data_IF_558961344213
#
_entry.id   IF_558961344213
#
_cell.length_a   1.000
_cell.length_b   1.000
_cell.length_c   1.000
_cell.angle_alpha   90.00
_cell.angle_beta   90.00
_cell.angle_gamma   90.00
#
_symmetry.space_group_name_H-M   'P 1'
#
loop_
_entity.id
_entity.type
_entity.pdbx_description
1 polymer ?
#
# COMPACT_ATOMS: atom_id res chain seq x y z
N UNK A 1 9.74 54.39 29.76
CA UNK A 1 10.45 54.09 30.84
C UNK A 1 10.07 52.70 31.01
N UNK A 2 11.17 52.03 31.40
CA UNK A 2 10.99 50.32 32.03
C UNK A 2 9.90 49.75 32.64
N UNK A 3 9.93 48.48 32.11
CA UNK A 3 10.27 46.99 32.71
C UNK A 3 10.19 45.42 32.36
N UNK A 4 10.98 44.83 31.82
CA UNK A 4 10.67 43.29 31.48
C UNK A 4 10.36 42.98 32.93
N UNK A 5 9.38 42.01 32.52
CA UNK A 5 9.15 40.66 33.69
C UNK A 5 9.13 39.73 32.39
N UNK A 6 9.76 38.98 32.74
CA UNK A 6 9.86 37.64 32.34
C UNK A 6 9.15 36.01 33.11
N UNK A 7 7.71 35.81 32.54
CA UNK A 7 7.35 34.61 33.90
C UNK A 7 7.13 33.29 32.70
N UNK A 8 7.80 32.08 32.44
CA UNK A 8 7.32 31.11 31.95
C UNK A 8 6.19 30.09 32.50
N UNK A 9 5.30 29.71 31.60
CA UNK A 9 5.02 28.52 32.15
C UNK A 9 3.62 28.03 31.24
N UNK A 10 3.62 27.22 30.65
CA UNK A 10 2.57 26.42 29.89
C UNK A 10 1.56 27.22 28.99
N UNK A 11 1.35 26.08 27.56
CA UNK A 11 0.08 25.82 27.14
C UNK A 11 -1.17 26.24 27.72
N UNK A 12 -1.97 27.32 27.05
CA UNK A 12 -3.61 27.13 26.69
C UNK A 12 -3.75 27.97 25.86
N UNK A 13 -4.85 27.01 24.92
CA UNK A 13 -4.96 27.67 23.83
C UNK A 13 -6.38 28.72 24.21
N UNK A 14 -6.11 29.78 23.50
CA UNK A 14 -7.15 30.59 23.45
C UNK A 14 -8.32 30.50 22.62
N UNK A 15 -9.36 29.84 22.85
CA UNK A 15 -10.64 29.87 21.98
C UNK A 15 -11.80 31.38 22.32
N UNK A 16 -11.42 31.83 20.80
CA UNK A 16 -12.21 32.53 20.80
C UNK A 16 -14.01 32.17 20.45
N UNK A 17 -14.91 31.90 21.41
CA UNK A 17 -16.39 31.99 21.24
C UNK A 17 -17.15 33.16 20.65
N UNK A 18 -17.64 32.69 19.48
CA UNK A 18 -18.52 34.12 18.61
C UNK A 18 -19.76 33.74 18.74
N UNK A 19 -20.36 33.71 19.48
CA UNK A 19 -22.36 33.97 19.74
C UNK A 19 -23.13 33.90 18.21
N UNK A 20 -23.87 33.27 18.41
CA UNK A 20 -24.42 33.06 17.14
C UNK A 20 -26.26 34.29 17.38
N UNK A 21 -25.98 35.53 16.62
CA UNK A 21 -27.15 36.68 16.39
C UNK A 21 -27.49 36.47 14.92
N UNK A 22 -28.49 36.32 14.56
CA UNK A 22 -29.27 36.53 12.80
C UNK A 22 -28.44 35.71 11.98
N UNK A 23 -28.73 34.39 11.51
CA UNK A 23 -29.22 34.11 10.16
C UNK A 23 -30.48 33.66 9.96
N UNK A 24 -31.06 33.42 9.17
CA UNK A 24 -32.30 33.56 8.90
C UNK A 24 -32.91 31.77 7.84
N UNK A 25 -33.70 31.46 8.57
CA UNK A 25 -33.46 30.07 8.24
C UNK A 25 -34.24 29.91 7.16
N UNK A 26 -34.23 29.69 5.92
CA UNK A 26 -35.69 29.26 5.00
C UNK A 26 -35.23 28.90 3.70
N UNK A 27 -34.61 27.81 3.79
CA UNK A 27 -34.30 26.71 2.62
C UNK A 27 -33.61 25.33 2.93
N UNK A 28 -34.08 24.74 3.64
CA UNK A 28 -33.99 23.44 3.66
C UNK A 28 -35.44 22.15 3.50
N UNK A 29 -35.31 21.40 2.40
CA UNK A 29 -36.57 19.96 2.71
C UNK A 29 -36.21 19.50 4.03
N UNK A 30 -37.94 18.92 4.50
CA UNK A 30 -37.95 18.69 5.74
C UNK A 30 -37.64 17.50 6.54
N UNK A 31 -36.52 17.19 5.83
CA UNK A 31 -36.11 15.27 6.08
C UNK A 31 -34.68 15.09 6.57
N UNK A 32 -34.15 16.38 6.70
CA UNK A 32 -32.70 16.09 6.88
C UNK A 32 -32.48 17.32 8.55
N UNK A 33 -32.18 16.40 9.24
CA UNK A 33 -31.93 16.66 10.77
C UNK A 33 -30.64 17.59 10.92
N UNK A 34 -30.95 18.86 11.14
CA UNK A 34 -29.61 19.60 11.44
C UNK A 34 -28.42 19.43 12.08
N UNK A 35 -28.60 18.31 13.00
CA UNK A 35 -27.40 17.79 14.15
C UNK A 35 -26.79 16.54 13.45
N UNK A 36 -25.62 17.16 12.20
CA UNK A 36 -24.81 16.21 11.58
C UNK A 36 -23.43 16.99 11.59
N UNK A 37 -22.89 18.09 12.59
CA UNK A 37 -21.45 18.71 12.75
C UNK A 37 -21.24 19.01 13.89
N UNK A 38 -20.59 17.80 14.63
CA UNK A 38 -20.03 17.50 15.41
C UNK A 38 -18.69 16.91 15.74
N UNK A 39 -17.27 17.13 15.55
CA UNK A 39 -16.30 16.31 15.31
C UNK A 39 -16.28 15.55 16.94
N UNK A 40 -16.40 13.89 16.84
CA UNK A 40 -16.46 13.38 17.77
C UNK A 40 -14.80 12.91 18.13
N UNK A 41 -14.35 14.22 18.78
CA UNK A 41 -13.28 13.25 20.14
C UNK A 41 -13.91 12.36 21.53
N UNK A 42 -13.83 11.03 20.60
CA UNK A 42 -13.86 10.25 22.10
C UNK A 42 -12.75 9.96 22.47
N UNK A 43 -12.31 10.53 23.88
CA UNK A 43 -11.73 9.62 24.69
C UNK A 43 -12.04 8.13 25.31
N UNK A 44 -12.03 7.41 25.59
CA UNK A 44 -12.67 6.02 25.73
C UNK A 44 -12.10 5.88 27.56
N UNK A 45 -13.13 6.12 28.18
CA UNK A 45 -13.05 5.69 29.75
C UNK A 45 -14.34 4.42 29.80
N UNK A 46 -14.25 3.45 30.00
CA UNK A 46 -14.08 2.53 31.32
C UNK A 46 -14.10 0.94 30.70
N UNK A 47 -13.43 0.43 31.58
CA UNK A 47 -13.36 -0.98 32.10
C UNK A 47 -14.05 -2.26 31.16
N UNK A 48 -13.51 -2.97 30.39
CA UNK A 48 -13.95 -3.77 30.03
C UNK A 48 -12.17 -5.18 30.50
N UNK A 49 -12.22 -5.51 31.22
CA UNK A 49 -11.19 -6.58 31.34
C UNK A 49 -11.09 -7.95 30.12
N UNK A 50 -10.78 -8.15 29.30
CA UNK A 50 -11.09 -9.05 28.24
C UNK A 50 -9.59 -9.10 27.24
N UNK A 51 -8.44 -9.94 27.62
CA UNK A 51 -7.39 -9.89 26.24
C UNK A 51 -7.48 -10.20 25.36
N UNK A 52 -8.28 -9.43 24.35
CA UNK A 52 -7.43 -9.12 22.58
C UNK A 52 -6.64 -8.59 22.90
N UNK A 53 -5.36 -8.77 21.77
CA UNK A 53 -4.54 -7.51 21.52
C UNK A 53 -5.19 -6.83 20.35
N UNK A 54 -5.01 -5.71 20.93
CA UNK A 54 -5.68 -4.40 19.55
C UNK A 54 -4.57 -4.82 18.49
N UNK A 55 -5.65 -4.73 17.78
CA UNK A 55 -5.41 -5.45 16.04
C UNK A 55 -4.82 -4.38 15.25
N UNK A 56 -4.50 -4.20 14.34
CA UNK A 56 -4.35 -3.29 13.17
C UNK A 56 -6.17 -2.98 12.66
N UNK A 57 -6.73 -2.06 13.52
CA UNK A 57 -8.23 -2.12 13.36
C UNK A 57 -8.54 -1.51 11.85
N UNK A 58 -8.03 -1.06 11.24
CA UNK A 58 -8.56 -0.87 9.98
C UNK A 58 -8.51 -1.65 8.97
N UNK A 59 -7.56 -2.36 9.20
CA UNK A 59 -7.60 -3.71 7.61
C UNK A 59 -9.13 -4.55 7.67
N UNK A 60 -8.91 -5.17 8.85
CA UNK A 60 -10.13 -5.98 9.01
C UNK A 60 -11.70 -4.94 9.34
N UNK A 61 -11.69 -3.76 9.16
CA UNK A 61 -12.97 -3.07 9.26
C UNK A 61 -12.75 -2.66 7.97
N UNK A 62 -12.20 -2.57 6.74
CA UNK A 62 -12.52 -2.55 5.42
C UNK A 62 -13.13 -3.74 4.84
N UNK A 63 -13.03 -4.86 5.61
CA UNK A 63 -13.35 -6.45 5.12
C UNK A 63 -14.33 -7.13 5.94
N UNK A 64 -16.06 -6.60 5.19
CA UNK A 64 -16.95 -7.32 5.75
C UNK A 64 -16.88 -8.64 5.55
N UNK A 65 -15.86 -9.41 4.48
CA UNK A 65 -15.80 -11.12 4.49
C UNK A 65 -14.29 -11.39 4.13
N UNK A 66 -14.63 -12.72 4.14
CA UNK A 66 -13.07 -13.29 3.54
C UNK A 66 -12.81 -12.44 2.28
N UNK A 67 -11.67 -11.93 2.21
CA UNK A 67 -10.92 -11.41 0.70
C UNK A 67 -11.08 -12.29 0.01
N UNK A 68 -11.45 -11.76 -1.26
CA UNK A 68 -11.71 -12.05 -2.49
C UNK A 68 -9.75 -12.54 -3.45
N UNK A 69 -9.54 -12.28 -2.61
CA UNK A 69 -8.08 -11.83 -3.60
C UNK A 69 -7.01 -11.41 -2.52
N UNK A 70 -5.99 -12.08 -2.21
CA UNK A 70 -4.84 -11.89 -1.66
C UNK A 70 -3.85 -11.93 -2.25
N UNK A 71 -3.33 -10.94 -2.73
CA UNK A 71 -1.72 -10.97 -3.33
C UNK A 71 -0.52 -10.47 -2.80
N UNK A 72 0.50 -11.47 -2.39
CA UNK A 72 1.88 -11.60 -2.35
C UNK A 72 3.20 -11.31 -2.90
N UNK A 73 3.27 -10.44 -2.75
CA UNK A 73 4.50 -9.91 -4.13
C UNK A 73 6.02 -9.56 -3.78
N UNK A 74 6.57 -10.01 -3.78
CA UNK A 74 7.90 -9.15 -3.86
C UNK A 74 7.73 -7.92 -4.61
N UNK A 75 9.11 -7.41 -4.03
CA UNK A 75 9.10 -5.81 -4.81
C UNK A 75 10.23 -5.92 -5.81
N UNK A 76 11.19 -5.97 -5.70
CA UNK A 76 12.73 -5.88 -6.63
C UNK A 76 12.24 -6.65 -7.34
N UNK A 77 12.01 -5.94 -8.87
CA UNK A 77 11.92 -6.88 -10.24
C UNK A 77 10.90 -7.87 -10.12
N UNK A 78 10.01 -7.88 -9.02
CA UNK A 78 8.95 -7.98 -8.90
C UNK A 78 7.58 -7.33 -9.24
N UNK A 79 7.35 -6.35 -8.36
CA UNK A 79 6.36 -5.30 -7.94
C UNK A 79 7.14 -4.03 -8.89
N UNK A 80 8.12 -3.79 -8.46
CA UNK A 80 8.83 -2.60 -8.90
C UNK A 80 9.90 -3.11 -10.10
N UNK A 81 9.99 -2.30 -11.23
CA UNK A 81 11.00 -2.55 -12.27
C UNK A 81 11.88 -1.21 -12.13
N UNK A 82 13.20 -1.94 -11.60
CA UNK A 82 14.18 -0.70 -11.81
C UNK A 82 14.98 0.02 -12.92
N UNK A 83 14.39 -0.85 -14.29
CA UNK A 83 14.46 -0.16 -15.15
C UNK A 83 13.74 0.47 -16.27
N UNK A 84 12.51 0.55 -15.25
CA UNK A 84 11.56 1.52 -15.95
C UNK A 84 10.91 2.69 -15.34
N UNK A 85 12.19 4.01 -15.91
CA UNK A 85 12.12 5.23 -15.24
C UNK A 85 10.70 6.04 -15.47
N UNK A 86 9.41 5.62 -16.06
CA UNK A 86 8.58 5.64 -15.61
C UNK A 86 7.38 5.37 -15.12
N UNK A 87 8.25 4.16 -14.50
CA UNK A 87 7.00 3.27 -13.58
C UNK A 87 5.75 2.45 -14.46
N UNK A 88 5.44 2.14 -15.40
CA UNK A 88 4.38 2.15 -16.08
C UNK A 88 3.67 1.00 -15.84
N UNK A 89 4.40 0.26 -15.91
CA UNK A 89 3.60 -1.40 -14.80
C UNK A 89 3.20 -0.85 -13.68
N UNK A 90 4.08 -0.46 -13.09
CA UNK A 90 3.33 0.00 -11.21
C UNK A 90 2.20 0.72 -11.63
N UNK A 91 1.76 1.86 -12.37
CA UNK A 91 0.89 2.97 -12.36
C UNK A 91 -0.22 1.91 -13.18
N UNK A 92 0.14 1.14 -13.85
CA UNK A 92 -0.93 -0.18 -14.48
C UNK A 92 -1.64 -0.71 -13.01
N UNK A 93 -0.78 -1.34 -12.41
CA UNK A 93 -0.95 -2.10 -11.63
C UNK A 93 -1.99 -1.19 -9.97
N UNK A 94 -1.14 0.35 -10.11
CA UNK A 94 -1.86 0.93 -8.80
C UNK A 94 -3.62 0.93 -9.58
N UNK A 95 -3.75 1.51 -10.57
CA UNK A 95 -4.88 2.35 -11.16
C UNK A 95 -5.89 0.77 -10.66
N UNK A 96 -5.38 -0.42 -11.45
CA UNK A 96 -6.16 -1.77 -11.61
C UNK A 96 -6.50 -2.16 -9.91
N UNK A 97 -5.54 -1.98 -8.93
CA UNK A 97 -5.69 -3.07 -7.77
C UNK A 97 -6.58 -1.57 -7.05
N UNK A 98 -6.63 -0.11 -6.99
CA UNK A 98 -7.56 0.94 -6.28
C UNK A 98 -9.21 1.16 -7.02
N UNK A 99 -8.89 0.68 -8.69
CA UNK A 99 -10.17 0.81 -8.55
C UNK A 99 -11.29 -0.48 -8.31
N UNK A 100 -10.48 -1.97 -8.66
CA UNK A 100 -11.01 -2.91 -8.14
C UNK A 100 -11.20 -4.31 -7.37
N UNK A 101 -10.17 -3.56 -6.75
CA UNK A 101 -9.26 -4.77 -5.88
C UNK A 101 -8.93 -4.15 -3.97
N UNK A 102 -8.71 -2.90 -3.37
CA UNK A 102 -8.70 -2.75 -2.56
C UNK A 102 -10.16 -2.90 -2.07
N UNK A 103 -11.13 -2.72 -2.14
CA UNK A 103 -12.32 -2.43 -1.42
C UNK A 103 -12.86 -4.04 -0.41
N UNK A 104 -12.38 -5.43 -1.26
CA UNK A 104 -12.36 -6.64 -0.80
C UNK A 104 -11.39 -7.82 -1.12
N UNK A 105 -9.99 -7.43 -1.31
CA UNK A 105 -9.06 -7.64 -1.29
C UNK A 105 -8.17 -7.35 -0.56
N UNK A 106 -7.20 -8.06 -0.23
CA UNK A 106 -5.59 -7.93 0.49
C UNK A 106 -4.35 -7.54 -0.83
N UNK A 107 -3.34 -6.73 -0.34
CA UNK A 107 -2.06 -6.35 -0.97
C UNK A 107 -0.75 -6.86 0.08
N UNK A 108 -0.38 -7.68 0.14
CA UNK A 108 0.98 -8.07 0.35
C UNK A 108 2.26 -8.03 0.09
N UNK A 109 3.07 -6.79 0.41
CA UNK A 109 4.65 -6.75 -0.18
C UNK A 109 5.28 -8.09 0.68
N UNK A 110 6.04 -8.79 0.17
CA UNK A 110 7.24 -9.69 0.64
C UNK A 110 8.34 -9.09 0.09
N UNK A 111 9.54 -8.86 0.60
CA UNK A 111 10.63 -8.11 0.39
C UNK A 111 11.69 -8.58 1.44
N UNK A 112 12.96 -8.48 1.02
CA UNK A 112 13.97 -9.14 1.18
C UNK A 112 14.91 -7.39 2.13
N UNK A 113 13.62 -6.46 1.82
CA UNK A 113 14.54 -5.11 2.48
C UNK A 113 14.43 -5.02 3.51
N UNK A 114 14.47 -4.27 4.34
CA UNK A 114 14.31 -4.12 6.03
C UNK A 114 13.59 -2.68 5.78
N UNK A 115 12.35 -2.62 7.02
CA UNK A 115 11.52 -1.80 7.16
C UNK A 115 11.93 -0.31 6.43
N UNK A 116 13.57 0.32 7.14
CA UNK A 116 14.16 1.40 6.54
C UNK A 116 14.15 1.52 5.16
N UNK A 117 15.13 0.55 4.52
CA UNK A 117 15.16 0.03 3.00
C UNK A 117 13.43 0.28 2.00
N UNK A 118 12.47 -0.59 3.17
CA UNK A 118 11.24 -0.43 2.22
C UNK A 118 10.90 1.28 2.15
N UNK A 119 10.84 1.54 3.59
CA UNK A 119 10.05 3.02 3.37
C UNK A 119 11.04 3.96 2.46
N UNK A 120 11.93 3.87 2.68
CA UNK A 120 13.23 4.53 1.33
C UNK A 120 12.49 4.43 0.32
N UNK A 121 11.97 2.87 -0.82
CA UNK A 121 11.89 2.35 -1.80
C UNK A 121 10.46 3.51 -2.35
N UNK A 122 9.75 2.97 -1.12
CA UNK A 122 7.98 3.74 -0.53
C UNK A 122 8.31 5.43 -1.41
N UNK A 123 9.61 6.27 -1.18
CA UNK A 123 9.75 7.64 -1.75
C UNK A 123 10.18 7.64 -2.88
N UNK A 124 11.16 7.03 -3.49
CA UNK A 124 11.45 6.62 -4.61
C UNK A 124 11.04 6.17 -5.47
N UNK A 125 9.48 5.44 -5.29
CA UNK A 125 8.63 4.43 -6.32
C UNK A 125 7.56 5.09 -5.84
N UNK A 126 5.95 5.26 -6.63
CA UNK A 126 4.62 5.20 -6.72
C UNK A 126 4.30 4.43 -6.37
N UNK A 127 4.50 3.38 -5.02
CA UNK A 127 4.02 2.35 -4.82
C UNK A 127 2.51 2.81 -3.80
N UNK A 128 1.80 2.01 -4.18
CA UNK A 128 0.72 2.18 -3.07
C UNK A 128 0.80 1.29 -2.13
N UNK A 129 0.04 2.16 -0.91
CA UNK A 129 0.31 1.22 0.91
C UNK A 129 -0.52 0.03 0.22
N UNK A 130 0.62 -1.07 0.99
CA UNK A 130 -0.28 -2.34 0.77
C UNK A 130 -1.25 -2.20 2.39
N UNK A 131 -2.13 -3.63 2.52
CA UNK A 131 -2.39 -3.62 3.63
C UNK A 131 -1.64 -4.15 4.69
N UNK A 132 -0.55 -5.22 4.34
CA UNK A 132 0.48 -5.88 5.07
C UNK A 132 1.63 -5.70 4.29
N UNK A 133 3.40 -5.74 5.29
CA UNK A 133 4.06 -5.39 4.76
C UNK A 133 5.00 -6.57 5.46
N UNK A 134 5.93 -7.44 4.69
CA UNK A 134 6.59 -8.56 5.46
C UNK A 134 7.76 -8.33 4.66
N UNK A 135 9.02 -8.13 5.65
CA UNK A 135 10.27 -7.44 5.29
C UNK A 135 11.16 -8.27 5.62
N UNK A 136 12.36 -7.64 6.07
CA UNK A 136 13.56 -8.79 6.02
C UNK A 136 13.49 -10.08 5.84
N UNK A 137 13.39 -10.33 4.67
CA UNK A 137 13.36 -12.06 4.07
C UNK A 137 12.00 -12.76 5.14
N UNK A 138 10.76 -11.92 5.55
CA UNK A 138 9.81 -13.01 6.43
C UNK A 138 10.26 -12.78 7.86
N UNK A 139 11.10 -12.16 8.62
CA UNK A 139 11.15 -12.06 9.38
C UNK A 139 10.85 -10.72 10.78
N UNK A 140 9.97 -9.78 9.47
CA UNK A 140 8.78 -8.61 10.24
C UNK A 140 7.80 -8.51 9.38
N UNK A 141 6.94 -8.64 10.28
CA UNK A 141 5.67 -8.68 9.83
C UNK A 141 4.71 -7.30 10.65
N UNK A 142 3.87 -6.53 9.32
CA UNK A 142 3.52 -5.08 9.42
C UNK A 142 2.24 -4.79 8.93
N UNK A 143 1.16 -4.03 9.90
CA UNK A 143 0.09 -3.83 9.48
C UNK A 143 -0.35 -2.06 9.04
N UNK A 144 -0.31 -1.78 7.40
CA UNK A 144 -1.13 -0.72 7.26
C UNK A 144 0.05 0.19 7.26
N UNK A 145 -0.49 1.78 6.79
CA UNK A 145 0.42 2.61 6.24
C UNK A 145 1.27 2.99 7.57
N UNK A 146 0.79 2.57 9.13
CA UNK A 146 1.52 2.57 10.64
C UNK A 146 2.49 2.24 10.19
N UNK A 147 2.81 0.71 9.79
CA UNK A 147 3.37 -0.06 10.03
C UNK A 147 3.52 -0.80 11.21
N UNK A 148 2.61 -1.13 11.86
CA UNK A 148 2.74 -1.81 13.00
C UNK A 148 3.13 -3.22 13.19
N UNK A 149 3.98 -3.15 13.68
CA UNK A 149 4.40 -5.13 14.35
C UNK A 149 3.53 -6.07 14.83
N UNK A 150 3.65 -7.51 14.18
CA UNK A 150 2.22 -8.33 14.80
C UNK A 150 3.99 -9.04 15.67
N UNK A 151 3.25 -8.52 17.00
CA UNK A 151 3.97 -9.54 18.13
C UNK A 151 3.84 -10.58 17.94
N UNK A 152 2.49 -11.27 17.74
CA UNK A 152 2.67 -12.79 17.48
C UNK A 152 3.41 -13.28 16.70
N UNK A 153 4.30 -12.85 15.62
CA UNK A 153 4.62 -13.22 14.76
C UNK A 153 6.31 -13.01 15.59
N UNK A 154 6.79 -11.74 16.02
CA UNK A 154 7.75 -11.97 17.13
C UNK A 154 8.07 -12.55 18.00
N UNK A 155 7.09 -13.20 18.76
CA UNK A 155 6.75 -13.93 19.90
C UNK A 155 6.88 -15.36 19.25
N UNK A 156 6.32 -16.03 17.90
CA UNK A 156 6.83 -17.04 17.45
C UNK A 156 8.18 -17.77 16.99
N UNK A 157 8.85 -16.28 16.64
CA UNK A 157 10.46 -16.32 16.18
C UNK A 157 11.39 -16.34 17.22
N UNK A 158 10.70 -15.85 18.48
CA UNK A 158 11.60 -15.97 19.60
C UNK A 158 11.93 -17.15 19.71
N UNK A 159 11.12 -18.38 19.37
CA UNK A 159 11.74 -19.58 20.05
C UNK A 159 13.03 -20.33 19.28
N UNK A 160 13.89 -20.43 20.10
CA UNK A 160 15.00 -21.15 20.18
C UNK A 160 15.67 -20.08 19.41
N UNK A 161 15.76 -18.93 19.66
CA UNK A 161 16.62 -18.10 18.12
C UNK A 161 17.48 -17.02 19.83
N UNK A 162 18.52 -16.64 19.58
CA UNK A 162 19.29 -15.62 20.17
C UNK A 162 20.00 -14.76 19.36
N UNK A 163 20.14 -13.66 18.36
CA UNK A 163 20.41 -12.87 17.97
C UNK A 163 22.11 -12.50 19.10
N UNK A 164 22.46 -12.68 20.12
CA UNK A 164 23.88 -12.46 20.32
C UNK A 164 24.29 -13.52 20.42
N UNK A 165 23.96 -14.90 20.54
CA UNK A 165 24.52 -15.87 19.95
C UNK A 165 25.15 -16.18 18.69
N UNK A 166 24.35 -16.12 17.81
CA UNK A 166 24.32 -15.82 16.48
C UNK A 166 26.09 -14.92 15.94
N UNK A 167 25.87 -13.41 16.65
CA UNK A 167 27.03 -12.82 16.56
C UNK A 167 28.06 -13.00 17.31
N UNK A 168 28.17 -13.84 18.32
CA UNK A 168 28.78 -14.49 18.63
C UNK A 168 29.61 -15.43 18.11
N UNK A 169 28.59 -16.39 17.52
CA UNK A 169 29.68 -17.49 16.65
C UNK A 169 30.28 -16.95 15.50
N UNK A 170 29.25 -15.99 14.60
CA UNK A 170 29.78 -15.68 13.53
C UNK A 170 31.05 -15.13 13.36
N UNK A 171 31.15 -13.82 14.56
CA UNK A 171 32.56 -13.28 14.68
C UNK A 171 33.79 -14.36 14.38
N UNK A 172 33.35 -15.92 14.55
CA UNK A 172 34.64 -16.36 14.86
C UNK A 172 34.97 -17.10 13.33
N UNK A 173 34.56 -16.41 12.30
CA UNK A 173 34.62 -17.04 11.04
C UNK A 173 34.94 -15.86 9.66
N UNK A 174 36.18 -15.93 9.69
CA UNK A 174 37.00 -14.92 9.06
C UNK A 174 36.65 -14.52 7.29
N UNK A 175 35.66 -15.28 7.05
CA UNK A 175 35.19 -15.32 5.17
C UNK A 175 33.66 -14.92 5.51
N UNK A 176 33.45 -14.35 6.49
CA UNK A 176 32.16 -13.48 6.97
C UNK A 176 32.58 -11.60 7.18
N UNK A 177 31.95 -11.11 6.54
CA UNK A 177 32.00 -9.44 6.33
C UNK A 177 30.58 -9.04 7.12
N UNK A 178 30.02 -8.33 8.01
CA UNK A 178 28.86 -8.23 8.12
C UNK A 178 28.43 -7.30 7.24
N UNK A 179 26.85 -7.29 6.46
CA UNK A 179 26.29 -6.17 6.10
C UNK A 179 25.68 -4.65 6.88
N UNK A 180 25.38 -3.56 6.27
CA UNK A 180 25.23 -2.35 7.09
C UNK A 180 24.41 -2.85 8.29
N UNK A 181 24.22 -1.61 9.41
CA UNK A 181 24.03 -1.83 10.29
C UNK A 181 22.06 -2.27 10.19
N UNK A 182 22.01 -1.71 9.44
CA UNK A 182 20.06 -1.73 8.59
C UNK A 182 19.55 -2.79 8.46
N UNK A 183 20.69 -3.54 8.16
CA UNK A 183 20.61 -4.93 7.86
C UNK A 183 20.81 -6.28 9.04
N UNK A 184 20.69 -5.85 9.93
CA UNK A 184 21.48 -6.36 11.20
C UNK A 184 19.72 -6.26 12.09
N UNK A 185 18.97 -7.11 11.83
CA UNK A 185 17.72 -7.14 12.71
C UNK A 185 17.59 -7.89 13.90
N UNK A 186 16.24 -7.58 14.69
CA UNK A 186 16.05 -8.68 15.35
C UNK A 186 16.03 -10.47 14.95
N UNK A 187 15.72 -10.63 14.29
CA UNK A 187 15.67 -11.90 13.57
C UNK A 187 16.61 -12.11 12.43
N UNK A 188 17.61 -11.12 11.93
CA UNK A 188 18.21 -11.62 10.81
C UNK A 188 19.64 -10.64 11.17
N UNK A 189 20.44 -11.15 10.90
CA UNK A 189 21.50 -11.44 10.86
C UNK A 189 22.40 -11.00 9.41
N UNK A 190 23.09 -10.13 9.44
CA UNK A 190 23.13 -10.74 7.04
C UNK A 190 24.99 -10.45 7.03
N UNK A 191 25.37 -11.06 6.64
CA UNK A 191 27.10 -11.17 6.05
C UNK A 191 26.82 -11.16 4.46
N UNK A 192 28.34 -10.68 3.99
CA UNK A 192 28.94 -10.98 2.76
C UNK A 192 29.58 -12.37 2.89
N UNK A 193 29.38 -13.50 1.96
CA UNK A 193 30.41 -14.51 1.65
C UNK A 193 30.90 -15.05 0.28
N UNK A 194 32.02 -14.94 -0.01
CA UNK A 194 32.40 -15.27 -1.44
C UNK A 194 31.99 -16.93 -1.78
N UNK A 195 31.17 -16.69 -2.78
CA UNK A 195 30.46 -17.96 -3.52
C UNK A 195 31.46 -19.18 -3.21
N UNK A 196 32.70 -19.48 -3.29
CA UNK A 196 33.70 -20.69 -3.60
C UNK A 196 33.77 -21.02 -1.75
N UNK A 197 33.46 -19.89 -0.82
CA UNK A 197 33.28 -20.10 0.63
C UNK A 197 31.69 -20.74 1.24
N UNK A 198 30.85 -20.51 0.38
CA UNK A 198 29.84 -20.47 1.10
C UNK A 198 29.14 -21.40 1.40
N UNK A 199 29.34 -22.83 0.99
CA UNK A 199 28.83 -23.71 1.14
C UNK A 199 29.44 -24.36 2.72
N UNK A 200 31.05 -24.12 2.42
CA UNK A 200 31.21 -24.48 3.88
C UNK A 200 31.47 -23.74 5.07
N UNK A 201 31.18 -22.69 4.77
CA UNK A 201 30.74 -21.72 5.87
C UNK A 201 29.35 -22.01 6.48
N UNK A 202 28.55 -22.23 5.85
CA UNK A 202 26.92 -22.69 6.04
C UNK A 202 26.97 -23.43 6.61
N UNK A 203 27.40 -24.64 6.27
CA UNK A 203 27.56 -26.33 7.25
C UNK A 203 28.25 -26.51 8.12
N UNK A 204 28.96 -25.52 8.38
CA UNK A 204 29.98 -25.22 9.66
C UNK A 204 28.92 -24.00 10.56
N UNK A 205 28.43 -23.52 10.16
CA UNK A 205 27.84 -22.09 11.03
C UNK A 205 26.57 -23.23 11.54
N UNK A 206 26.22 -24.05 10.82
CA UNK A 206 24.14 -24.74 10.95
C UNK A 206 25.00 -25.37 12.14
N UNK A 207 26.39 -26.10 12.01
CA UNK A 207 26.09 -27.47 13.53
C UNK A 207 26.63 -26.37 14.58
N UNK A 208 27.48 -25.92 14.84
CA UNK A 208 27.59 -24.80 15.81
C UNK A 208 26.67 -24.16 16.23
N UNK A 209 26.12 -23.52 15.71
CA UNK A 209 24.60 -22.64 16.43
C UNK A 209 23.51 -23.62 16.71
N UNK A 210 23.29 -25.22 15.90
CA UNK A 210 22.69 -25.89 16.54
C UNK A 210 22.72 -26.73 18.03
N UNK A 211 24.69 -27.16 17.70
CA UNK A 211 25.50 -27.17 19.25
C UNK A 211 24.82 -26.02 20.36
N UNK A 212 24.84 -24.54 20.24
CA UNK A 212 24.19 -23.94 20.55
C UNK A 212 22.68 -23.84 21.01
N UNK A 213 22.05 -24.46 20.80
CA UNK A 213 20.70 -25.04 21.07
C UNK A 213 19.78 -23.84 20.12
N UNK A 214 20.16 -23.30 19.25
CA UNK A 214 19.84 -22.68 18.04
C UNK A 214 18.75 -23.29 17.13
N UNK A 215 17.43 -23.37 16.43
CA UNK A 215 17.06 -23.51 15.59
C UNK A 215 17.10 -22.35 14.52
N UNK A 216 18.24 -22.65 13.45
CA UNK A 216 18.11 -21.14 12.33
C UNK A 216 18.16 -21.80 11.14
N UNK A 217 18.02 -21.29 10.21
CA UNK A 217 17.56 -21.10 8.82
C UNK A 217 19.06 -19.81 8.55
N UNK A 218 19.59 -20.80 7.67
CA UNK A 218 20.80 -19.84 6.71
C UNK A 218 20.30 -19.71 5.31
N UNK A 219 20.09 -18.72 4.67
CA UNK A 219 20.24 -18.64 3.41
C UNK A 219 20.73 -17.63 2.39
N UNK A 220 21.53 -18.36 1.28
CA UNK A 220 22.90 -17.70 0.94
C UNK A 220 21.75 -17.32 -0.65
N UNK A 221 22.27 -15.68 -1.16
CA UNK A 221 21.79 -15.30 -2.20
C UNK A 221 22.34 -14.06 -3.15
N UNK A 222 21.86 -13.92 -4.20
CA UNK A 222 22.73 -13.30 -4.51
C UNK A 222 24.45 -13.46 -5.30
N UNK A 223 24.52 -14.29 -5.00
CA UNK A 223 26.28 -15.10 -5.55
C UNK A 223 27.26 -14.26 -4.40
N UNK A 224 26.19 -13.91 -3.12
CA UNK A 224 27.15 -12.70 -2.40
C UNK A 224 26.96 -13.04 -1.21
N UNK A 225 25.25 -12.62 -0.79
CA UNK A 225 24.61 -12.15 0.51
C UNK A 225 24.61 -13.84 1.22
N UNK A 226 24.34 -13.36 2.44
CA UNK A 226 23.89 -14.54 3.46
C UNK A 226 23.22 -13.92 4.61
N UNK A 227 22.32 -14.69 4.68
CA UNK A 227 21.51 -14.66 5.83
C UNK A 227 21.44 -15.13 7.09
N UNK A 228 20.84 -14.67 7.97
CA UNK A 228 20.82 -16.13 9.61
C UNK A 228 19.84 -15.91 9.89
N UNK A 229 18.53 -16.50 10.02
CA UNK A 229 17.39 -16.38 10.10
C UNK A 229 16.81 -17.40 11.37
N UNK A 230 16.13 -17.27 12.20
CA UNK A 230 15.39 -18.29 12.83
C UNK A 230 14.46 -19.17 12.17
N UNK A 231 14.87 -20.54 11.93
CA UNK A 231 14.16 -21.40 11.21
C UNK A 231 12.82 -21.69 10.76
N UNK A 232 11.66 -21.09 11.87
CA UNK A 232 10.63 -20.64 11.10
C UNK A 232 10.30 -19.48 10.65
N UNK A 233 11.51 -18.72 10.13
CA UNK A 233 11.58 -17.41 9.36
C UNK A 233 11.21 -18.07 7.39
N UNK A 234 11.27 -16.50 6.96
CA UNK A 234 11.05 -17.06 5.49
C UNK A 234 10.02 -15.94 4.99
N UNK A 235 10.00 -16.15 3.56
CA UNK A 235 8.85 -15.39 2.87
C UNK A 235 7.51 -15.86 2.70
N UNK A 236 7.87 -17.81 2.60
CA UNK A 236 6.78 -18.73 2.31
C UNK A 236 6.76 -18.87 3.75
N UNK A 237 6.94 -18.79 5.27
CA UNK A 237 6.34 -19.30 5.94
C UNK A 237 5.75 -18.02 6.93
N UNK A 238 6.08 -16.48 6.55
CA UNK A 238 5.15 -15.56 7.20
C UNK A 238 4.13 -15.42 6.30
N UNK A 239 4.45 -16.12 5.05
CA UNK A 239 2.42 -16.41 4.26
C UNK A 239 1.69 -17.58 5.14
N UNK A 240 2.54 -18.53 5.60
CA UNK A 240 1.49 -19.81 5.76
C UNK A 240 1.26 -18.84 7.27
N UNK A 241 2.03 -18.38 8.51
CA UNK A 241 1.93 -17.69 9.34
C UNK A 241 0.15 -16.88 9.35
N UNK A 242 0.12 -16.01 8.05
CA UNK A 242 -1.33 -14.76 7.93
C UNK A 242 -2.03 -15.89 7.51
N UNK A 243 -1.93 -17.01 6.58
CA UNK A 243 -3.15 -17.20 6.14
C UNK A 243 -3.85 -18.44 7.07
N UNK A 244 -2.68 -19.11 8.25
CA UNK A 244 -3.68 -19.48 9.41
C UNK A 244 -4.19 -18.48 10.42
N UNK A 245 -3.53 -17.43 10.49
CA UNK A 245 -4.00 -16.08 10.91
C UNK A 245 -5.38 -16.16 10.73
N UNK A 246 -5.59 -15.72 9.70
CA UNK A 246 -7.15 -15.26 8.77
C UNK A 246 -8.08 -16.24 9.22
N UNK A 247 -7.91 -17.84 8.54
CA UNK A 247 -7.93 -18.85 9.13
C UNK A 247 -8.88 -18.71 10.62
N UNK A 248 -7.87 -18.94 11.29
CA UNK A 248 -8.35 -18.62 12.49
C UNK A 248 -9.42 -17.35 13.11
N UNK A 249 -9.22 -16.44 12.75
CA UNK A 249 -10.45 -15.24 12.32
C UNK A 249 -11.36 -15.59 11.71
N UNK A 250 -12.10 -16.93 11.06
CA UNK A 250 -13.17 -16.88 10.11
C UNK A 250 -12.99 -16.16 8.76
N UNK A 251 -12.05 -15.68 8.46
CA UNK A 251 -12.20 -14.86 7.00
C UNK A 251 -10.71 -15.47 6.01
N UNK A 252 -10.59 -16.48 6.14
CA UNK A 252 -9.32 -16.85 4.93
C UNK A 252 -9.72 -16.31 3.38
N UNK A 253 -8.12 -15.69 2.82
CA UNK A 253 -8.84 -15.01 1.85
C UNK A 253 -9.28 -16.29 0.55
N UNK A 254 -10.10 -16.05 -0.23
CA UNK A 254 -10.77 -16.67 -0.52
C UNK A 254 -9.55 -17.47 -2.05
N UNK A 255 -9.17 -16.67 -2.46
CA UNK A 255 -7.54 -17.00 -3.99
C UNK A 255 -6.39 -16.10 -3.01
N UNK A 256 -4.85 -16.63 -3.53
CA UNK A 256 -4.20 -16.14 -3.05
C UNK A 256 -3.03 -16.03 -4.22
N UNK A 257 -2.68 -15.31 -4.47
CA UNK A 257 -1.60 -15.03 -5.74
C UNK A 257 -0.43 -14.55 -4.95
N UNK A 258 0.57 -15.62 -5.44
CA UNK A 258 2.06 -15.23 -4.62
C UNK A 258 2.91 -15.08 -6.25
N UNK A 259 3.59 -13.67 -5.90
CA UNK A 259 4.42 -13.15 -7.05
C UNK A 259 5.85 -13.18 -6.74
N UNK A 260 6.89 -13.90 -7.82
CA UNK A 260 8.40 -13.57 -7.33
C UNK A 260 9.07 -13.49 -8.86
N UNK A 261 10.33 -13.22 -8.20
CA UNK A 261 11.14 -13.40 -9.32
C UNK A 261 12.78 -14.18 -9.19
N UNK A 262 13.24 -14.37 -7.25
CA UNK A 262 13.83 -14.69 -7.29
C UNK A 262 14.15 -15.67 -6.32
N UNK A 263 15.18 -16.28 -5.83
CA UNK A 263 15.15 -17.99 -5.28
C UNK A 263 14.91 -17.79 -3.74
N UNK A 264 14.63 -16.31 -3.36
CA UNK A 264 14.05 -16.25 -2.10
C UNK A 264 12.51 -16.13 -2.07
N UNK A 265 11.95 -16.20 -3.11
CA UNK A 265 10.69 -16.38 -3.17
C UNK A 265 10.19 -17.31 -3.46
N UNK A 266 11.07 -18.42 -3.46
CA UNK A 266 10.69 -20.10 -3.83
C UNK A 266 9.74 -20.97 -2.74
N UNK A 267 9.41 -20.20 -1.36
CA UNK A 267 9.06 -21.05 -0.90
C UNK A 267 7.14 -20.06 -0.55
N UNK A 268 7.21 -19.08 -1.36
CA UNK A 268 5.77 -18.48 -1.31
C UNK A 268 5.10 -19.82 -2.53
N UNK A 269 6.01 -19.88 -3.56
CA UNK A 269 5.26 -21.02 -4.65
C UNK A 269 5.16 -22.54 -3.79
N UNK A 270 5.52 -22.76 -2.69
CA UNK A 270 5.37 -24.16 -2.28
C UNK A 270 4.20 -24.23 -1.39
N UNK A 271 3.90 -22.70 -0.82
CA UNK A 271 2.45 -22.64 0.10
C UNK A 271 1.43 -23.54 -0.72
N UNK A 272 0.65 -24.11 0.23
CA UNK A 272 -0.55 -25.12 -0.56
C UNK A 272 -1.40 -24.41 -0.39
N UNK A 273 -2.77 -24.68 -2.10
CA UNK A 273 -3.64 -24.04 -2.78
C UNK A 273 -3.40 -22.74 -3.52
N UNK A 274 -2.27 -22.03 -3.17
CA UNK A 274 -1.96 -20.24 -3.73
C UNK A 274 -1.75 -20.81 -5.37
N UNK A 275 -2.14 -19.91 -5.91
CA UNK A 275 -1.50 -19.27 -7.48
C UNK A 275 -0.24 -18.83 -7.46
N UNK A 276 0.70 -18.74 -7.96
CA UNK A 276 1.72 -18.36 -8.33
C UNK A 276 1.73 -18.28 -9.63
N UNK A 277 3.05 -16.63 -9.45
CA UNK A 277 3.66 -16.12 -11.03
C UNK A 277 4.96 -15.77 -10.77
N UNK A 278 5.60 -16.45 -11.47
CA UNK A 278 7.01 -16.28 -12.11
C UNK A 278 7.02 -14.65 -13.00
N UNK A 279 7.52 -14.35 -12.84
CA UNK A 279 7.60 -12.64 -14.26
C UNK A 279 8.11 -12.88 -14.79
N UNK A 280 8.46 -12.61 -15.88
CA UNK A 280 9.30 -12.85 -16.99
C UNK A 280 10.56 -12.58 -16.97
N UNK A 281 10.95 -11.84 -16.14
CA UNK A 281 12.41 -11.64 -15.60
C UNK A 281 12.82 -11.98 -14.28
N UNK A 282 12.01 -13.32 -14.05
CA UNK A 282 12.72 -14.30 -13.19
C UNK A 282 14.29 -14.68 -13.30
N UNK A 283 15.00 -14.79 -12.42
CA UNK A 283 16.05 -15.27 -12.36
C UNK A 283 16.27 -16.88 -12.49
N UNK A 284 17.59 -17.08 -12.50
CA UNK A 284 17.94 -18.72 -13.34
C UNK A 284 17.21 -19.70 -11.75
N UNK A 285 17.89 -19.67 -10.44
CA UNK A 285 17.43 -20.04 -9.69
C UNK A 285 15.95 -20.31 -9.19
N UNK A 286 15.49 -19.52 -9.38
CA UNK A 286 13.30 -20.03 -9.45
C UNK A 286 13.39 -20.48 -10.47
N UNK A 287 13.83 -20.36 -11.77
CA UNK A 287 13.29 -21.24 -12.82
C UNK A 287 13.76 -22.43 -13.04
N UNK A 288 15.13 -22.45 -12.08
CA UNK A 288 15.22 -24.12 -11.86
C UNK A 288 14.37 -24.92 -10.73
N UNK A 289 14.29 -23.82 -9.49
CA UNK A 289 13.29 -24.33 -8.78
C UNK A 289 11.92 -24.60 -9.29
N UNK A 290 11.43 -24.07 -9.71
CA UNK A 290 10.61 -23.93 -10.69
C UNK A 290 10.52 -25.71 -11.65
N UNK A 291 11.12 -25.93 -12.34
CA UNK A 291 11.61 -26.94 -13.20
C UNK A 291 11.85 -28.21 -12.55
N UNK A 292 12.57 -27.83 -11.16
CA UNK A 292 12.62 -29.33 -10.05
C UNK A 292 11.44 -29.30 -9.28
N UNK A 293 10.89 -28.44 -8.73
CA UNK A 293 9.50 -28.85 -8.01
C UNK A 293 8.05 -28.49 -8.44
N UNK A 294 7.64 -27.67 -9.68
CA UNK A 294 6.51 -27.14 -10.01
C UNK A 294 6.43 -27.28 -11.67
N UNK A 295 6.91 -28.27 -12.01
CA UNK A 295 7.19 -27.84 -13.75
C UNK A 295 5.42 -28.33 -14.49
N UNK A 296 5.09 -29.11 -13.80
CA UNK A 296 3.77 -29.43 -14.38
C UNK A 296 2.55 -29.02 -13.42
N UNK A 297 2.46 -28.07 -12.76
CA UNK A 297 1.69 -27.31 -11.44
C UNK A 297 0.82 -26.21 -12.23
N UNK A 298 -0.31 -26.80 -12.29
CA UNK A 298 -1.07 -25.74 -13.63
C UNK A 298 -1.51 -24.63 -12.54
N UNK A 299 -1.11 -24.07 -11.63
CA UNK A 299 -1.26 -23.28 -10.88
C UNK A 299 0.05 -22.25 -10.46
N UNK A 300 1.07 -22.59 -11.25
CA UNK A 300 1.95 -21.97 -11.39
C UNK A 300 2.29 -21.27 -12.58
N UNK A 301 2.26 -20.19 -13.19
CA UNK A 301 2.37 -19.46 -14.00
C UNK A 301 4.09 -19.08 -14.26
N UNK A 302 5.06 -19.24 -15.35
CA UNK A 302 6.02 -18.19 -16.03
C UNK A 302 5.46 -17.05 -16.52
N UNK A 303 5.08 -16.02 -16.77
CA UNK A 303 4.76 -14.86 -17.21
C UNK A 303 5.39 -14.79 -18.65
N UNK A 304 4.68 -14.15 -19.59
CA UNK A 304 4.92 -13.28 -20.98
C UNK A 304 5.77 -11.91 -20.35
N UNK A 305 4.59 -11.10 -19.39
CA UNK A 305 4.99 -9.88 -19.02
C UNK A 305 5.90 -9.68 -17.83
N UNK A 306 6.68 -8.53 -17.89
CA UNK A 306 7.66 -8.16 -16.74
C UNK A 306 6.39 -7.46 -15.85
N UNK A 307 7.78 -8.01 -14.10
CA UNK A 307 7.23 -7.41 -13.20
C UNK A 307 5.97 -6.71 -12.80
N UNK A 308 5.35 -5.80 -12.53
CA UNK A 308 3.97 -5.81 -12.19
C UNK A 308 2.95 -6.41 -13.39
N UNK A 309 3.36 -5.73 -14.68
CA UNK A 309 2.45 -6.66 -15.65
C UNK A 309 2.48 -8.21 -16.19
N UNK A 310 3.42 -8.44 -14.80
CA UNK A 310 3.12 -10.14 -14.79
C UNK A 310 2.20 -10.76 -14.17
N UNK A 311 1.89 -9.63 -13.07
CA UNK A 311 1.04 -9.52 -11.87
C UNK A 311 -0.07 -9.57 -12.30
N UNK A 312 -0.17 -8.46 -13.42
CA UNK A 312 -1.53 -8.55 -14.21
C UNK A 312 -2.03 -9.05 -14.93
N UNK A 313 -1.12 -10.15 -16.16
CA UNK A 313 -1.53 -11.07 -16.66
C UNK A 313 -1.47 -12.55 -15.81
N UNK A 314 -1.31 -13.04 -14.71
CA UNK A 314 -1.58 -13.79 -13.98
C UNK A 314 -2.83 -13.65 -13.30
N UNK A 315 -3.49 -12.59 -13.19
CA UNK A 315 -4.71 -12.34 -12.43
C UNK A 315 -5.56 -12.93 -13.89
N UNK A 316 -5.41 -12.33 -15.23
CA UNK A 316 -6.34 -12.84 -15.97
C UNK A 316 -6.24 -14.30 -16.55
N UNK A 317 -5.05 -14.88 -16.29
CA UNK A 317 -4.61 -15.99 -16.91
C UNK A 317 -5.49 -17.33 -15.40
N UNK A 318 -5.78 -16.87 -14.34
CA UNK A 318 -6.16 -17.89 -13.43
C UNK A 318 -7.72 -16.97 -13.18
N UNK A 319 -7.88 -16.31 -13.82
CA UNK A 319 -9.42 -15.72 -13.28
C UNK A 319 -9.80 -15.16 -12.34
N UNK A 320 -8.79 -14.48 -12.19
CA UNK A 320 -8.63 -13.65 -10.42
C UNK A 320 -9.66 -12.61 -10.43
N UNK A 321 -10.14 -11.88 -11.23
CA UNK A 321 -10.80 -11.23 -11.76
C UNK A 321 -11.00 -10.05 -13.18
N UNK A 322 -11.12 -8.79 -13.05
CA UNK A 322 -10.42 -7.93 -14.19
C UNK A 322 -9.16 -7.88 -13.40
N UNK A 323 -8.78 -7.99 -15.21
CA UNK A 323 -7.35 -7.41 -15.54
C UNK A 323 -6.79 -6.40 -16.62
N UNK A 324 -7.75 -5.93 -16.71
CA UNK A 324 -7.73 -4.42 -17.52
C UNK A 324 -7.32 -3.35 -16.67
N UNK A 325 -6.17 -2.73 -17.03
CA UNK A 325 -6.17 -1.51 -15.78
C UNK A 325 -6.82 -0.17 -16.49
N UNK A 326 -7.27 0.26 -15.88
CA UNK A 326 -8.36 1.79 -16.13
C UNK A 326 -7.14 2.71 -16.92
N UNK A 327 -5.95 2.75 -17.02
CA UNK A 327 -4.85 3.19 -17.47
C UNK A 327 -4.90 2.64 -18.78
N UNK A 328 -5.47 1.41 -19.29
CA UNK A 328 -5.03 1.33 -20.98
C UNK A 328 -6.60 0.76 -21.70
N UNK A 329 -7.60 1.57 -20.50
CA UNK A 329 -9.08 1.72 -21.33
C UNK A 329 -9.19 2.72 -22.31
N UNK A 330 -9.66 2.84 -23.48
CA UNK A 330 -9.51 3.95 -24.37
C UNK A 330 -10.54 5.04 -23.92
N UNK A 331 -10.87 6.22 -24.11
CA UNK A 331 -11.07 7.31 -23.86
C UNK A 331 -12.52 7.61 -24.58
N UNK A 332 -13.00 6.75 -24.95
CA UNK A 332 -14.52 6.42 -25.36
C UNK A 332 -15.42 5.76 -24.63
N UNK A 333 -14.51 4.51 -23.33
CA UNK A 333 -15.43 3.43 -22.94
C UNK A 333 -15.19 4.17 -21.56
N UNK A 334 -16.23 5.30 -20.88
CA UNK A 334 -16.64 4.90 -19.66
C UNK A 334 -18.03 4.65 -18.82
N UNK A 335 -17.72 3.71 -18.73
CA UNK A 335 -19.17 3.47 -17.76
C UNK A 335 -18.42 2.76 -16.59
N UNK A 336 -19.28 3.94 -15.54
CA UNK A 336 -18.24 3.34 -14.39
C UNK A 336 -19.35 2.87 -13.19
N UNK A 337 -19.13 1.74 -13.00
CA UNK A 337 -19.25 0.57 -12.40
C UNK A 337 -19.41 0.52 -10.49
N UNK A 338 -18.65 1.46 -10.43
CA UNK A 338 -18.27 1.31 -8.87
C UNK A 338 -17.78 2.90 -8.26
N UNK A 339 -17.95 3.35 -7.08
CA UNK A 339 -17.28 4.37 -6.27
C UNK A 339 -15.87 4.80 -6.60
N UNK A 340 -15.46 3.71 -6.70
CA UNK A 340 -13.90 3.31 -6.54
C UNK A 340 -13.31 3.67 -7.67
N UNK A 341 -13.80 2.97 -9.33
CA UNK A 341 -13.73 3.06 -10.58
C UNK A 341 -13.78 4.30 -10.81
N UNK A 342 -14.73 5.20 -10.42
CA UNK A 342 -15.36 6.60 -10.81
C UNK A 342 -13.52 7.52 -9.98
N UNK A 343 -13.53 7.25 -9.03
CA UNK A 343 -12.40 7.87 -8.43
C UNK A 343 -11.28 7.56 -9.44
N UNK A 344 -10.32 6.88 -9.65
CA UNK A 344 -9.51 6.32 -10.22
C UNK A 344 -9.68 6.89 -11.86
N UNK A 345 -11.01 6.86 -12.30
CA UNK A 345 -11.24 7.00 -13.71
C UNK A 345 -10.93 8.67 -13.71
N UNK A 346 -11.25 9.25 -12.67
CA UNK A 346 -11.42 11.10 -12.88
C UNK A 346 -9.87 11.51 -12.35
N UNK A 347 -9.38 10.78 -11.66
CA UNK A 347 -7.39 11.00 -11.36
C UNK A 347 -7.22 10.91 -12.79
N UNK A 348 -7.15 9.53 -13.45
CA UNK A 348 -6.44 9.49 -14.77
C UNK A 348 -6.84 10.85 -15.99
N UNK A 349 -8.26 10.92 -16.12
CA UNK A 349 -8.82 12.31 -16.73
C UNK A 349 -8.09 13.50 -16.33
N UNK A 350 -7.76 13.93 -15.09
CA UNK A 350 -6.84 14.46 -14.71
C UNK A 350 -5.82 15.15 -15.41
N UNK A 351 -4.81 13.75 -15.57
CA UNK A 351 -3.72 13.37 -15.65
C UNK A 351 -3.52 13.93 -17.25
N UNK A 352 -4.71 13.03 -17.53
CA UNK A 352 -4.43 13.26 -19.36
C UNK A 352 -4.97 14.02 -19.79
N UNK A 353 -5.85 15.11 -19.38
CA UNK A 353 -6.14 16.76 -19.39
C UNK A 353 -4.88 17.49 -19.14
N UNK A 354 -3.97 17.65 -18.08
CA UNK A 354 -3.16 18.04 -18.00
C UNK A 354 -1.99 18.34 -18.47
N UNK A 355 -1.52 16.88 -19.44
CA UNK A 355 -0.49 16.23 -20.25
C UNK A 355 -1.11 16.71 -22.07
N UNK A 356 -2.12 16.90 -22.27
CA UNK A 356 -3.27 17.53 -23.40
C UNK A 356 -2.89 16.04 -24.16
N UNK A 357 -2.61 14.96 -23.34
CA UNK A 357 -2.94 13.55 -24.20
C UNK A 357 -4.70 13.48 -24.63
N UNK A 358 -5.18 14.14 -23.99
CA UNK A 358 -6.69 13.95 -24.65
C UNK A 358 -7.20 15.40 -25.00
N UNK A 359 -8.19 15.50 -25.94
CA UNK A 359 -8.57 16.60 -26.81
C UNK A 359 -9.42 17.61 -26.00
N UNK A 360 -8.64 19.14 -26.46
CA UNK A 360 -9.26 19.77 -25.63
C UNK A 360 -11.01 20.05 -26.26
N UNK A 361 -11.70 19.30 -25.74
CA UNK A 361 -12.89 19.89 -25.60
C UNK A 361 -13.87 19.93 -24.56
N UNK A 362 -15.04 20.95 -24.92
CA UNK A 362 -15.88 21.42 -23.74
C UNK A 362 -17.16 20.10 -23.40
N UNK A 363 -17.16 19.31 -24.84
CA UNK A 363 -17.96 18.19 -23.70
C UNK A 363 -17.15 17.64 -22.05
N UNK A 364 -16.00 17.25 -22.11
CA UNK A 364 -15.26 16.87 -21.28
C UNK A 364 -15.42 17.98 -19.74
N UNK A 365 -15.42 19.22 -20.09
CA UNK A 365 -16.08 20.19 -19.37
C UNK A 365 -17.24 20.26 -18.69
N UNK A 366 -18.19 19.98 -19.80
CA UNK A 366 -19.71 20.29 -19.86
C UNK A 366 -20.12 18.95 -18.78
N UNK A 367 -19.90 17.72 -19.37
CA UNK A 367 -19.48 16.28 -18.45
C UNK A 367 -19.52 16.48 -16.94
N UNK A 368 -18.12 17.32 -16.64
CA UNK A 368 -17.57 17.31 -15.24
C UNK A 368 -18.52 18.27 -14.72
N UNK A 369 -18.83 19.49 -15.50
CA UNK A 369 -20.52 20.14 -14.58
C UNK A 369 -21.46 19.56 -14.38
N UNK A 370 -21.69 18.44 -15.43
CA UNK A 370 -23.07 17.73 -15.27
C UNK A 370 -23.18 16.83 -13.94
N UNK A 371 -21.65 16.34 -13.85
CA UNK A 371 -21.57 15.21 -12.63
C UNK A 371 -21.61 16.05 -11.38
N UNK A 372 -21.67 17.17 -11.66
CA UNK A 372 -21.65 18.10 -10.64
C UNK A 372 -22.69 18.59 -9.84
N UNK A 373 -23.22 18.28 -8.60
CA UNK A 373 -24.53 18.59 -8.02
C UNK A 373 -24.53 19.60 -7.87
N UNK A 374 -25.67 20.38 -8.09
CA UNK A 374 -25.88 22.09 -8.05
C UNK A 374 -25.95 22.45 -6.76
N UNK A 375 -25.20 21.83 -5.90
CA UNK A 375 -24.99 22.69 -4.22
C UNK A 375 -23.78 22.14 -4.56
N UNK A 376 -23.00 21.44 -5.20
CA UNK A 376 -21.27 21.28 -4.60
C UNK A 376 -20.51 21.73 -4.23
N UNK A 377 -20.22 21.41 -3.16
CA UNK A 377 -18.76 22.00 -2.98
C UNK A 377 -17.42 21.46 -2.76
N UNK A 378 -16.22 22.48 -3.09
CA UNK A 378 -15.32 22.21 -3.25
C UNK A 378 -13.92 23.07 -2.59
N UNK A 379 -13.46 22.53 -1.60
CA UNK A 379 -12.91 22.63 -0.84
C UNK A 379 -11.37 22.46 -0.81
N UNK A 380 -10.15 23.32 -1.40
CA UNK A 380 -9.14 23.32 -1.93
C UNK A 380 -8.38 23.10 -0.73
N UNK A 381 -6.80 22.76 -0.82
CA UNK A 381 -5.84 22.47 0.06
C UNK A 381 -5.10 23.51 0.97
N UNK A 382 -5.67 24.79 0.58
CA UNK A 382 -5.70 26.59 1.28
C UNK A 382 -6.47 26.29 2.41
N UNK A 383 -8.17 25.59 2.41
CA UNK A 383 -9.20 26.49 2.69
C UNK A 383 -10.06 27.09 2.05
N UNK A 384 -9.49 27.27 0.74
CA UNK A 384 -10.49 28.06 -0.26
C UNK A 384 -11.83 27.29 -0.50
N UNK A 385 -12.96 27.68 -0.42
CA UNK A 385 -14.25 27.28 -0.89
C UNK A 385 -14.84 27.76 -2.14
N UNK A 386 -14.92 26.42 -3.52
CA UNK A 386 -15.71 27.12 -4.68
C UNK A 386 -17.09 26.10 -4.50
N UNK A 387 -18.23 26.57 -5.61
CA UNK A 387 -18.48 25.61 -6.31
C UNK A 387 -17.70 24.38 -7.14
N UNK A 388 -18.42 23.24 -7.05
CA UNK A 388 -17.39 22.08 -8.32
C UNK A 388 -17.83 22.74 -9.89
N UNK A 389 -18.88 23.60 -9.99
CA UNK A 389 -19.10 24.20 -11.41
C UNK A 389 -18.15 24.98 -11.55
N UNK A 390 -17.42 26.14 -10.47
CA UNK A 390 -16.34 26.67 -10.60
C UNK A 390 -14.93 26.03 -10.52
N UNK A 391 -14.82 24.86 -9.98
CA UNK A 391 -13.62 24.15 -10.08
C UNK A 391 -13.32 23.76 -11.57
N UNK A 392 -14.68 23.22 -12.20
CA UNK A 392 -14.76 22.85 -13.64
C UNK A 392 -14.04 24.04 -14.82
N UNK A 393 -14.16 25.38 -14.34
CA UNK A 393 -13.38 26.26 -15.08
C UNK A 393 -11.91 26.44 -15.10
N UNK A 394 -11.33 26.12 -13.44
CA UNK A 394 -9.97 26.02 -13.24
C UNK A 394 -9.41 24.86 -13.78
N UNK A 395 -10.55 23.91 -13.83
CA UNK A 395 -9.75 22.77 -15.50
C UNK A 395 -9.87 23.29 -16.19
N UNK A 396 -10.13 24.21 -16.86
CA UNK A 396 -10.42 24.98 -18.26
C UNK A 396 -8.97 25.71 -18.69
N UNK A 397 -8.57 26.06 -17.37
CA UNK A 397 -7.19 26.86 -17.37
C UNK A 397 -5.89 25.97 -17.56
N UNK A 398 -5.70 25.18 -16.59
CA UNK A 398 -5.14 23.96 -16.78
C UNK A 398 -4.52 23.05 -17.86
N UNK A 399 -5.36 22.93 -18.92
CA UNK A 399 -5.24 22.38 -19.92
C UNK A 399 -3.95 21.93 -20.54
N UNK A 400 -3.34 21.03 -20.89
CA UNK A 400 -1.90 21.05 -20.91
C UNK A 400 -0.80 21.96 -20.60
N UNK A 401 -1.17 22.18 -19.11
CA UNK A 401 0.14 22.63 -18.26
C UNK A 401 1.46 21.44 -17.76
N UNK A 402 1.12 20.92 -18.34
CA UNK A 402 2.05 19.26 -17.99
C UNK A 402 2.75 18.81 -19.41
N UNK A 403 2.08 19.52 -20.57
CA UNK A 403 2.50 18.76 -21.82
C UNK A 403 3.67 18.91 -22.06
N UNK A 404 4.19 17.83 -22.20
CA UNK A 404 5.62 17.42 -22.22
C UNK A 404 6.91 17.17 -21.58
N UNK A 405 5.63 16.86 -19.90
CA UNK A 405 6.59 16.91 -18.81
C UNK A 405 5.95 15.12 -18.32
N UNK A 406 7.40 14.78 -17.95
CA UNK A 406 7.30 13.28 -16.79
C UNK A 406 6.12 13.88 -15.55
N UNK A 407 4.94 13.77 -15.93
CA UNK A 407 4.10 14.35 -15.18
C UNK A 407 3.13 13.24 -14.99
N UNK A 408 2.65 12.62 -13.57
CA UNK A 408 1.75 11.66 -13.27
C UNK A 408 0.60 11.76 -12.12
N UNK A 409 -0.39 11.36 -12.20
CA UNK A 409 -1.53 11.30 -11.33
C UNK A 409 -1.81 9.90 -10.47
N UNK A 410 -1.35 9.80 -9.54
CA UNK A 410 -2.53 8.31 -9.03
C UNK A 410 -3.14 8.58 -7.69
N UNK A 411 -3.72 7.39 -7.35
CA UNK A 411 -4.85 7.63 -6.10
C UNK A 411 -4.20 6.28 -5.48
N UNK A 412 -4.15 6.44 -3.93
CA UNK A 412 -3.77 5.26 -3.37
C UNK A 412 -4.45 5.03 -2.03
N UNK A 413 -4.88 4.37 -1.01
CA UNK A 413 -5.56 4.28 0.09
C UNK A 413 -7.08 4.32 -0.21
N UNK A 414 -7.84 3.99 -1.30
CA UNK A 414 -9.03 4.19 -1.47
C UNK A 414 -10.08 3.60 -0.75
N UNK A 415 -10.68 4.01 -0.19
CA UNK A 415 -11.50 3.48 0.76
C UNK A 415 -12.94 4.16 0.52
N UNK A 416 -13.96 3.12 0.56
CA UNK A 416 -15.38 3.43 0.16
C UNK A 416 -16.22 3.51 1.30
N UNK A 417 -17.16 4.14 1.41
CA UNK A 417 -18.25 3.86 2.65
C UNK A 417 -19.46 4.09 2.82
N UNK A 418 -20.30 3.34 2.55
CA UNK A 418 -22.02 3.55 2.13
C UNK A 418 -22.45 3.78 3.16
N UNK A 419 -22.99 5.23 3.24
CA UNK A 419 -23.81 6.24 3.96
C UNK A 419 -25.42 5.40 3.61
N UNK A 420 -25.60 5.42 2.39
CA UNK A 420 -27.11 5.06 1.85
C UNK A 420 -26.81 4.18 0.76
N UNK A 421 -28.03 3.69 0.29
CA UNK A 421 -28.48 3.01 -1.08
C UNK A 421 -27.67 3.94 -2.15
N UNK A 422 -27.62 5.37 -2.55
CA UNK A 422 -26.98 5.77 -3.25
C UNK A 422 -26.23 6.89 -3.01
N UNK A 423 -25.79 6.71 -1.50
CA UNK A 423 -24.71 7.77 -1.57
C UNK A 423 -23.62 7.13 -0.93
N UNK A 424 -22.04 7.79 -1.23
CA UNK A 424 -20.86 7.00 -1.07
C UNK A 424 -20.25 8.18 -0.42
N UNK A 425 -19.60 7.91 0.57
CA UNK A 425 -18.11 8.64 1.66
C UNK A 425 -16.99 7.95 0.75
N UNK A 426 -16.32 8.64 0.44
CA UNK A 426 -14.96 8.30 -0.58
C UNK A 426 -13.67 9.14 0.45
N UNK A 427 -13.10 8.15 0.35
CA UNK A 427 -11.40 8.78 1.19
C UNK A 427 -10.33 7.89 0.25
N UNK A 428 -9.08 8.73 -0.32
CA UNK A 428 -8.06 8.72 -0.56
C UNK A 428 -6.60 9.46 -0.49
N UNK A 429 -6.16 9.26 -0.68
CA UNK A 429 -4.86 9.79 -0.80
C UNK A 429 -4.53 9.94 -2.35
N UNK A 430 -4.45 11.20 -3.15
CA UNK A 430 -3.90 11.71 -4.59
C UNK A 430 -2.73 12.23 -4.44
N UNK A 431 -2.17 11.25 -5.33
CA UNK A 431 -0.47 11.71 -5.54
C UNK A 431 -0.63 12.67 -6.91
N UNK A 432 0.49 13.66 -6.98
CA UNK A 432 0.54 13.78 -8.24
C UNK A 432 2.72 14.52 -8.21
N UNK A 433 2.77 13.44 -9.30
CA UNK A 433 4.31 13.87 -9.75
C UNK A 433 4.92 14.67 -11.02
N UNK A 434 6.01 15.45 -11.04
CA UNK A 434 6.16 16.22 -11.81
C UNK A 434 7.59 16.05 -11.88
N UNK A 435 8.37 15.24 -12.84
CA UNK A 435 9.47 15.24 -12.69
C UNK A 435 10.34 14.77 -10.78
N UNK A 436 11.23 15.61 -10.55
CA UNK A 436 11.66 14.74 -8.84
C UNK A 436 10.52 15.80 -7.88
N UNK A 437 9.78 16.74 -8.19
CA UNK A 437 8.30 16.90 -7.42
C UNK A 437 7.49 16.18 -7.76
N UNK A 438 7.32 15.62 -5.84
CA UNK A 438 5.61 15.16 -5.63
C UNK A 438 5.73 15.35 -4.43
N UNK A 439 3.81 16.11 -4.41
CA UNK A 439 2.79 16.42 -3.59
C UNK A 439 1.66 15.29 -3.57
N UNK A 440 0.94 15.52 -2.36
CA UNK A 440 0.07 14.16 -2.22
C UNK A 440 -1.04 15.16 -1.31
N UNK A 441 -2.06 14.72 -1.39
CA UNK A 441 -3.78 15.36 -0.37
C UNK A 441 -4.21 14.09 -0.04
N UNK A 442 -4.70 14.57 0.72
CA UNK A 442 -5.75 13.14 1.47
C UNK A 442 -7.30 13.80 0.83
N UNK A 443 -8.09 13.66 -0.19
CA UNK A 443 -8.96 13.92 -0.49
C UNK A 443 -9.87 13.08 0.18
N UNK A 444 -11.49 13.86 0.61
CA UNK A 444 -12.97 13.40 0.86
C UNK A 444 -14.05 13.91 0.18
N UNK A 445 -14.51 12.76 -0.18
CA UNK A 445 -15.39 13.12 -0.92
C UNK A 445 -17.09 12.27 -1.26
N UNK A 446 -17.76 13.06 -1.33
CA UNK A 446 -19.31 12.33 -1.47
C UNK A 446 -19.61 12.39 -2.90
N UNK A 447 -20.26 11.29 -3.15
CA UNK A 447 -20.85 10.66 -4.27
C UNK A 447 -22.24 10.55 -4.34
N UNK A 448 -22.63 10.71 -5.23
CA UNK A 448 -24.04 10.01 -4.85
C UNK A 448 -25.17 9.98 -6.55
N UNK A 449 -25.14 8.71 -6.80
CA UNK A 449 -25.61 8.17 -8.09
C UNK A 449 -27.18 8.35 -8.06
N UNK A 450 -27.81 9.19 -7.21
CA UNK A 450 -29.72 9.27 -6.86
C UNK A 450 -29.88 9.64 -8.31
N UNK A 451 -30.67 8.92 -8.84
CA UNK A 451 -31.56 9.70 -9.91
C UNK A 451 -31.09 9.57 -11.18
N UNK A 452 -29.62 9.07 -11.20
CA UNK A 452 -28.91 8.96 -12.17
C UNK A 452 -27.84 7.54 -12.63
N UNK A 453 -27.84 7.47 -13.83
CA UNK A 453 -26.93 6.36 -13.95
C UNK A 453 -25.20 6.91 -13.44
N UNK A 454 -25.07 7.55 -13.24
CA UNK A 454 -23.48 7.59 -12.73
C UNK A 454 -23.54 8.41 -11.61
N UNK A 455 -22.44 8.50 -10.97
CA UNK A 455 -22.26 9.54 -9.60
C UNK A 455 -22.19 10.99 -10.03
N UNK A 456 -22.41 11.82 -9.05
CA UNK A 456 -22.65 13.14 -9.03
C UNK A 456 -21.89 13.41 -8.19
N UNK A 457 -20.51 14.37 -8.28
CA UNK A 457 -19.67 14.67 -6.60
C UNK A 457 -21.17 15.98 -6.33
N UNK A 458 -20.88 15.50 -4.61
CA UNK A 458 -21.50 16.59 -3.84
C UNK A 458 -20.55 17.50 -3.09
N UNK A 459 -19.42 16.40 -2.46
CA UNK A 459 -18.62 17.18 -1.67
C UNK A 459 -17.23 16.63 -2.25
N UNK A 460 -16.14 17.65 -2.24
CA UNK A 460 -14.90 17.35 -2.12
C UNK A 460 -14.19 17.96 -1.26
N UNK A 461 -13.06 17.63 -0.46
CA UNK A 461 -12.29 17.95 0.44
C UNK A 461 -11.16 17.65 0.24
N UNK A 462 -9.86 18.32 -0.19
CA UNK A 462 -8.65 18.10 0.60
C UNK A 462 -8.19 18.83 0.91
N UNK A 463 -6.97 18.25 1.50
CA UNK A 463 -5.98 18.79 2.73
C UNK A 463 -4.62 18.27 2.10
N UNK A 464 -3.37 19.18 2.05
CA UNK A 464 -2.36 18.54 2.39
C UNK A 464 -1.44 17.41 3.27
N UNK A 465 -1.12 16.31 2.23
CA UNK A 465 -0.05 15.21 3.31
C UNK A 465 0.91 16.49 2.89
N UNK A 466 1.13 16.31 4.69
CA UNK A 466 2.30 16.88 5.40
C UNK A 466 3.70 16.65 4.63
N UNK A 467 4.43 17.56 3.50
CA UNK A 467 5.74 16.54 3.16
C UNK A 467 6.27 15.84 3.91
N UNK A 468 6.91 14.88 3.14
CA UNK A 468 7.64 14.20 4.15
C UNK A 468 8.80 14.25 4.09
N UNK A 469 9.37 14.90 4.17
CA UNK A 469 10.52 16.06 3.93
C UNK A 469 10.86 17.57 5.05
N UNK A 470 10.50 17.18 6.14
CA UNK A 470 10.87 18.10 7.18
C UNK A 470 10.36 17.52 8.79
N UNK A 471 11.27 16.49 9.39
CA UNK A 471 10.99 16.84 11.22
C UNK A 471 9.80 15.32 10.96
N UNK A 472 10.78 14.35 12.34
CA UNK A 472 9.84 13.71 12.40
C UNK A 472 9.90 12.00 12.40
N UNK A 473 10.87 11.78 12.66
CA UNK A 473 11.25 9.80 12.78
C UNK A 473 9.66 10.06 13.65
N UNK A 474 8.41 9.41 12.77
CA UNK A 474 7.43 8.93 14.04
C UNK A 474 7.36 7.55 13.49
N UNK A 475 7.95 6.48 14.09
CA UNK A 475 7.18 5.00 14.38
C UNK A 475 7.61 4.39 13.14
#
# INVERSE_FOLDING_TARGET
>A
MLTRIALSLSHQEVILLITPSSISISSFPPDLNPFFFIPILHKPTSRLNETHQNWGLNIMDRLNSSPRLMIVSDLDHTMVDHHDPENSSLFRFNALWEAHYRHDSLLVFSTGRSPTLYKQLRKEKPMITPDITITSVGTEITYGKSMMPDNGWVEFLNKKWDQNIVMEETSKFPELKPQAETEQRSHKVSFYVEKEKAKQVTEALSKVLEGRGLDVKIIYSGGIDLDILPKGAGKGQALAYLLKKFETEGKPPLNTLVCGDSGNDAELFSIPGVYGVMVSNAQEELLQWHAENAKDNPKILHASERCASGIIEAIGHFKLGPNLSPRDVPDDHFESMSPSLEIVNFSLLLEKWRRADVEKSELVIAGIKAAAFPSGVYIDPSGATHSIKEYANILREVYGDKQGKQFRIWVDDVLATQLSSDIWLMRFDEWESSGEERQGCVVTTILSNKDSDWFNLVHVHRTWLEPSGKGGLLF
#
